data_IF_308197989808
#
_entry.id   IF_308197989808
#
_cell.length_a   1.000
_cell.length_b   1.000
_cell.length_c   1.000
_cell.angle_alpha   90.00
_cell.angle_beta   90.00
_cell.angle_gamma   90.00
#
_symmetry.space_group_name_H-M   'P 1'
#
loop_
_entity.id
_entity.type
_entity.pdbx_description
1 polymer ?
#
# COMPACT_ATOMS: atom_id res chain seq x y z
N UNK A 1 11.06 -4.45 16.30
CA UNK A 1 10.27 -3.39 15.65
C UNK A 1 9.01 -3.84 16.65
N UNK A 2 8.70 -2.20 17.32
CA UNK A 2 7.36 -2.05 17.80
C UNK A 2 6.43 -1.62 16.75
N UNK A 3 5.39 -2.08 17.23
CA UNK A 3 4.04 -2.49 15.91
C UNK A 3 3.83 -0.84 15.82
N UNK A 4 3.71 0.25 16.32
CA UNK A 4 3.70 1.65 15.83
C UNK A 4 4.50 2.16 14.95
N UNK A 5 5.95 1.89 14.76
CA UNK A 5 7.03 2.47 14.15
C UNK A 5 7.08 1.37 13.14
N UNK A 6 6.48 -0.26 13.03
CA UNK A 6 6.73 -0.63 11.78
C UNK A 6 5.34 -0.46 11.05
N UNK A 7 3.77 0.09 11.85
CA UNK A 7 2.81 0.48 10.79
C UNK A 7 2.99 1.41 9.69
N UNK A 8 3.70 2.49 10.36
CA UNK A 8 4.30 4.10 9.99
C UNK A 8 4.89 3.91 8.75
N UNK A 9 5.89 2.78 8.91
CA UNK A 9 6.91 2.63 7.78
C UNK A 9 6.59 1.97 6.85
N UNK A 10 5.16 1.04 7.01
CA UNK A 10 4.63 0.30 5.99
C UNK A 10 3.45 1.54 5.43
N UNK A 11 2.64 2.27 6.25
CA UNK A 11 2.32 3.46 5.68
C UNK A 11 3.06 3.98 4.59
N UNK A 12 3.98 4.70 4.98
CA UNK A 12 5.09 5.32 4.03
C UNK A 12 5.54 4.65 2.96
N UNK A 13 6.04 3.44 3.09
CA UNK A 13 6.02 2.85 2.03
C UNK A 13 5.11 3.02 1.04
N UNK A 14 4.05 2.11 1.12
CA UNK A 14 2.31 2.41 0.16
C UNK A 14 2.00 4.35 -0.43
N UNK A 15 2.52 5.30 0.50
CA UNK A 15 1.72 6.53 -0.07
C UNK A 15 3.04 6.65 -1.17
N UNK A 16 4.02 6.11 -0.97
CA UNK A 16 5.29 6.50 -2.03
C UNK A 16 5.41 5.86 -3.09
N UNK A 17 4.59 4.37 -3.00
CA UNK A 17 4.37 3.69 -3.97
C UNK A 17 3.26 4.21 -4.80
N UNK A 18 2.62 4.41 -4.17
CA UNK A 18 1.13 5.52 -5.19
C UNK A 18 1.72 6.51 -6.01
N UNK A 19 2.70 7.40 -4.86
CA UNK A 19 2.98 8.97 -5.83
C UNK A 19 4.43 8.97 -6.43
N UNK A 20 5.06 7.92 -6.32
CA UNK A 20 6.76 7.90 -7.33
C UNK A 20 6.73 6.38 -7.92
N UNK A 21 6.60 6.70 -9.27
CA UNK A 21 6.19 6.00 -10.62
C UNK A 21 7.78 4.90 -10.53
N UNK A 22 9.07 5.70 -10.47
CA UNK A 22 10.06 4.65 -10.46
C UNK A 22 10.37 4.05 -9.05
N UNK A 23 10.07 3.98 -7.93
CA UNK A 23 9.94 4.03 -6.76
C UNK A 23 8.93 2.32 -6.72
N UNK A 24 7.93 2.22 -7.41
CA UNK A 24 6.76 1.22 -7.55
C UNK A 24 6.93 0.16 -8.50
N UNK A 25 7.75 0.61 -10.04
CA UNK A 25 8.36 0.06 -10.95
C UNK A 25 9.52 -1.16 -10.53
N UNK A 26 10.28 -0.52 -9.18
CA UNK A 26 11.53 -1.37 -8.49
C UNK A 26 10.97 -2.19 -7.88
N UNK A 27 9.81 -1.16 -6.92
CA UNK A 27 9.15 -2.31 -5.75
C UNK A 27 8.60 -3.24 -6.46
N UNK A 28 7.87 -3.95 -7.82
CA UNK A 28 7.62 -4.97 -8.38
C UNK A 28 8.83 -5.77 -9.20
N UNK A 29 9.57 -5.36 -9.12
CA UNK A 29 10.39 -5.91 -9.77
C UNK A 29 11.73 -6.54 -8.84
N UNK A 30 12.35 -6.22 -7.23
CA UNK A 30 12.93 -6.49 -7.26
C UNK A 30 12.49 -5.80 -4.93
N UNK A 31 10.93 -6.57 -4.45
CA UNK A 31 10.43 -5.93 -3.50
C UNK A 31 11.89 -5.98 -2.47
N UNK A 32 12.21 -7.36 -2.28
CA UNK A 32 13.12 -7.61 -1.10
C UNK A 32 14.20 -6.88 -0.89
N UNK A 33 15.08 -5.73 -2.00
CA UNK A 33 15.50 -4.68 -2.17
C UNK A 33 15.03 -3.57 -1.63
N UNK A 34 13.81 -3.30 -2.21
CA UNK A 34 13.10 -1.92 -1.53
C UNK A 34 12.50 -2.23 0.27
N UNK A 35 12.33 -3.01 0.27
CA UNK A 35 12.15 -3.44 1.68
C UNK A 35 13.12 -3.70 2.65
N UNK A 36 14.18 -3.89 2.52
CA UNK A 36 15.49 -3.64 2.82
C UNK A 36 16.05 -2.33 2.99
N UNK A 37 15.93 -1.34 1.99
CA UNK A 37 16.46 0.03 1.79
C UNK A 37 15.33 0.89 3.01
N UNK A 38 13.63 0.34 3.23
CA UNK A 38 12.89 1.28 3.82
C UNK A 38 12.96 0.73 4.94
N UNK A 39 13.45 0.04 5.37
CA UNK A 39 13.93 -0.55 6.99
C UNK A 39 12.73 -1.70 7.40
N UNK A 40 12.22 -2.18 6.40
CA UNK A 40 11.32 -3.15 6.61
C UNK A 40 11.67 -4.64 7.00
N UNK A 41 10.91 -5.04 7.99
CA UNK A 41 11.46 -6.32 8.37
C UNK A 41 11.05 -7.67 7.59
N UNK A 42 11.56 -8.36 7.30
CA UNK A 42 11.88 -9.45 6.22
C UNK A 42 10.66 -10.31 6.42
N UNK A 43 10.28 -10.53 7.82
CA UNK A 43 9.27 -10.99 8.34
C UNK A 43 7.65 -10.61 8.12
N UNK A 44 7.74 -9.15 7.18
CA UNK A 44 6.32 -8.98 6.96
C UNK A 44 6.36 -9.08 5.41
N UNK A 45 7.42 -9.56 4.70
CA UNK A 45 7.14 -9.94 3.46
C UNK A 45 6.21 -10.68 2.85
N UNK A 46 6.23 -12.00 3.14
CA UNK A 46 4.95 -12.77 2.83
C UNK A 46 3.20 -12.23 2.60
N UNK A 47 3.06 -11.16 3.88
CA UNK A 47 2.13 -10.52 3.91
C UNK A 47 1.79 -9.45 2.55
N UNK A 48 3.08 -8.99 2.38
CA UNK A 48 2.92 -7.98 1.47
C UNK A 48 3.13 -8.62 -0.07
N UNK A 49 3.83 -9.15 0.40
CA UNK A 49 3.80 -10.50 -1.38
C UNK A 49 2.00 -10.34 -1.60
N UNK A 50 1.55 -11.59 -0.95
CA UNK A 50 0.17 -11.45 -0.88
C UNK A 50 -0.96 -10.32 -1.44
N UNK A 51 -0.46 -9.18 -0.94
CA UNK A 51 -1.44 -8.12 -0.58
C UNK A 51 -2.77 -8.29 -0.07
N UNK A 52 -2.99 -9.59 0.70
CA UNK A 52 -4.97 -9.73 1.50
C UNK A 52 -4.34 -8.68 2.49
N UNK A 53 -5.79 -8.19 2.08
CA UNK A 53 -6.45 -7.20 3.30
C UNK A 53 -6.27 -7.50 4.82
N UNK A 54 -6.87 -8.93 4.98
CA UNK A 54 -6.53 -9.67 6.06
C UNK A 54 -5.04 -9.15 6.72
N UNK A 55 -4.24 -10.17 5.73
CA UNK A 55 -2.70 -9.83 6.11
C UNK A 55 -1.86 -8.71 6.37
N UNK A 56 -2.45 -7.61 5.85
CA UNK A 56 -1.99 -6.39 5.61
C UNK A 56 -2.35 -5.32 7.02
N UNK A 57 -4.14 -5.89 7.22
CA UNK A 57 -4.34 -5.18 8.75
C UNK A 57 -3.25 -6.41 9.84
N UNK A 58 -2.70 -7.61 10.32
CA UNK A 58 -2.24 -7.51 10.98
C UNK A 58 -0.94 -6.98 10.84
N UNK A 59 -0.38 -6.41 10.02
CA UNK A 59 0.83 -5.52 10.35
C UNK A 59 0.56 -4.19 10.51
N UNK A 60 -0.99 -3.87 11.21
CA UNK A 60 -0.86 -2.32 11.59
C UNK A 60 -1.03 -1.49 10.48
N UNK A 61 -1.17 -1.70 8.92
CA UNK A 61 -1.19 -0.89 7.75
C UNK A 61 -2.77 -0.07 7.97
N UNK A 62 -2.87 1.11 7.62
CA UNK A 62 -4.22 1.98 7.57
C UNK A 62 -5.07 1.35 6.12
N UNK A 63 -6.40 1.08 6.34
CA UNK A 63 -7.42 0.50 5.73
C UNK A 63 -7.25 1.26 4.89
N UNK A 64 -7.42 2.55 4.00
CA UNK A 64 -6.68 2.97 2.56
C UNK A 64 -5.66 2.67 2.26
N UNK A 65 -5.10 2.59 2.96
CA UNK A 65 -3.09 2.25 2.15
C UNK A 65 -3.62 0.95 1.89
N UNK A 66 -3.69 -0.15 2.71
CA UNK A 66 -4.29 -1.21 2.35
C UNK A 66 -5.23 -1.98 0.99
N UNK A 67 -6.07 -0.46 0.37
CA UNK A 67 -6.50 -0.52 -0.67
C UNK A 67 -5.22 0.15 -1.75
N UNK A 68 -4.62 1.12 -1.69
CA UNK A 68 -4.27 1.77 -2.50
C UNK A 68 -2.94 0.48 -2.41
N UNK A 69 -2.26 -0.60 -1.86
CA UNK A 69 -1.31 -1.04 -1.61
C UNK A 69 -2.06 -2.18 -2.60
N UNK A 70 -3.01 -2.30 -2.67
CA UNK A 70 -3.72 -3.52 -3.68
C UNK A 70 -3.71 -3.05 -5.31
N UNK A 71 -3.75 -1.86 -5.46
CA UNK A 71 -3.77 -1.41 -6.59
C UNK A 71 -2.39 -1.40 -7.05
N UNK A 72 -1.61 -1.20 -6.65
CA UNK A 72 -0.88 -1.26 -6.74
C UNK A 72 0.22 -2.33 -7.08
N UNK A 73 0.06 -3.62 -6.62
CA UNK A 73 0.17 -4.88 -7.19
C UNK A 73 -0.89 -5.54 -7.86
N UNK A 74 -2.23 -5.19 -8.14
CA UNK A 74 -2.79 -5.90 -8.84
C UNK A 74 -3.71 -4.61 -10.15
N UNK A 75 -3.01 -4.10 -10.92
CA UNK A 75 -3.44 -2.96 -11.34
C UNK A 75 -5.25 -2.97 -11.81
N UNK A 76 -5.22 -4.51 -12.40
CA UNK A 76 -6.71 -4.86 -13.11
C UNK A 76 -7.46 -4.46 -11.60
N UNK A 77 -6.87 -4.56 -10.36
CA UNK A 77 -8.50 -3.74 -10.07
C UNK A 77 -8.76 -2.53 -9.83
N UNK A 78 -7.98 -1.86 -10.73
CA UNK A 78 -8.43 -0.47 -11.06
C UNK A 78 -9.38 -0.29 -11.91
N UNK A 79 -10.16 -1.39 -12.67
CA UNK A 79 -10.83 -1.61 -13.56
C UNK A 79 -12.44 -1.84 -12.93
N UNK A 80 -12.35 -2.50 -12.02
CA UNK A 80 -13.31 -2.67 -10.86
C UNK A 80 -13.82 -1.66 -9.96
N UNK A 81 -13.33 -0.56 -10.64
CA UNK A 81 -13.69 1.08 -9.06
C UNK A 81 -14.40 1.47 -10.19
N UNK A 82 -15.67 1.31 -9.82
CA UNK A 82 -17.02 2.88 -10.09
C UNK A 82 -16.99 3.89 -9.96
N UNK A 83 -16.67 4.08 -8.72
CA UNK A 83 -15.90 5.58 -8.54
C UNK A 83 -14.79 6.18 -8.68
N UNK A 84 -14.91 7.08 -9.75
CA UNK A 84 -13.43 7.64 -10.29
C UNK A 84 -13.49 8.88 -10.00
N UNK A 85 -14.17 9.41 -9.77
CA UNK A 85 -14.14 10.75 -8.85
C UNK A 85 -15.25 10.91 -7.91
N UNK A 86 -14.76 11.82 -6.94
CA UNK A 86 -15.49 12.29 -5.71
C UNK A 86 -16.65 12.92 -6.13
N UNK A 87 -17.70 12.86 -5.95
CA UNK A 87 -18.85 14.22 -6.18
C UNK A 87 -18.90 15.16 -5.38
N UNK A 88 -18.89 15.82 -5.84
CA UNK A 88 -18.91 17.42 -4.94
C UNK A 88 -20.09 17.92 -4.85
N UNK A 89 -20.08 17.78 -3.07
CA UNK A 89 -21.40 18.25 -2.29
C UNK A 89 -21.41 19.24 -2.15
N UNK A 90 -22.72 19.25 -3.24
CA UNK A 90 -23.07 20.99 -2.95
C UNK A 90 -24.07 21.05 -1.42
N UNK A 91 -22.74 22.55 -0.51
CA UNK A 91 -23.79 22.78 0.76
C UNK A 91 -24.71 23.63 0.37
N UNK A 92 -25.72 23.19 -0.51
CA UNK A 92 -27.24 23.82 -0.90
C UNK A 92 -28.00 23.36 0.31
N UNK A 93 -27.92 24.24 1.46
CA UNK A 93 -28.59 23.92 2.74
C UNK A 93 -30.69 25.04 2.63
#
# INVERSE_FOLDING_TARGET
MNTADRARRLNLLVERLVHEPPLRERYLTDRDVVLAECGIDPADAPALASGDIEALSALGMHPILQMHYQLVLKPHMAAHMTVRHYPELSEDA
#
